data_IF_143602433068
#
_entry.id   IF_143602433068
#
_cell.length_a   1.000
_cell.length_b   1.000
_cell.length_c   1.000
_cell.angle_alpha   90.00
_cell.angle_beta   90.00
_cell.angle_gamma   90.00
#
_symmetry.space_group_name_H-M   'P 1'
#
loop_
_entity.id
_entity.type
_entity.pdbx_description
1 polymer ?
#
# COMPACT_ATOMS: atom_id res chain seq x y z
N UNK A 1 -13.99 10.23 15.38
CA UNK A 1 -13.51 9.09 14.63
C UNK A 1 -15.08 8.41 13.77
N UNK A 2 -15.19 8.41 12.61
CA UNK A 2 -15.94 7.76 12.41
C UNK A 2 -16.59 6.40 12.51
N UNK A 3 -17.67 5.68 12.58
CA UNK A 3 -17.75 4.15 12.75
C UNK A 3 -18.64 3.87 11.67
N UNK A 4 -18.48 2.65 11.63
CA UNK A 4 -19.68 1.92 10.58
C UNK A 4 -19.36 0.67 11.14
N UNK A 5 -21.06 -0.07 11.66
CA UNK A 5 -21.66 -0.71 12.02
C UNK A 5 -21.50 -2.61 11.45
N UNK A 6 -21.35 -3.35 12.48
CA UNK A 6 -21.68 -4.62 11.68
C UNK A 6 -22.95 -4.54 10.98
N UNK A 7 -22.47 -5.89 9.56
CA UNK A 7 -23.60 -6.14 8.35
C UNK A 7 -24.06 -4.81 7.89
N UNK A 8 -23.29 -3.56 8.28
CA UNK A 8 -23.75 -2.20 7.63
C UNK A 8 -22.65 -2.11 6.61
N UNK A 9 -23.65 -1.57 5.17
CA UNK A 9 -22.83 -1.11 4.15
C UNK A 9 -23.18 0.65 3.98
N UNK A 10 -21.74 1.25 3.80
CA UNK A 10 -21.46 2.80 3.82
C UNK A 10 -20.98 2.97 2.73
N UNK A 11 -21.05 3.83 1.50
CA UNK A 11 -20.60 4.75 0.74
C UNK A 11 -20.54 5.93 0.70
N UNK A 12 -19.34 6.30 1.39
CA UNK A 12 -18.73 7.79 1.17
C UNK A 12 -17.76 8.43 -0.23
N UNK A 13 -18.00 9.70 -0.46
CA UNK A 13 -17.70 10.34 -1.48
C UNK A 13 -17.34 11.96 -1.22
N UNK A 14 -16.19 12.06 -1.82
CA UNK A 14 -15.71 13.61 -1.91
C UNK A 14 -15.64 14.57 -0.68
N UNK A 15 -15.35 13.69 0.49
CA UNK A 15 -15.01 14.18 2.07
C UNK A 15 -14.01 14.22 2.55
N UNK A 16 -13.37 14.53 3.43
CA UNK A 16 -11.91 14.71 4.08
C UNK A 16 -12.38 14.97 5.94
N UNK A 17 -11.74 13.49 6.09
CA UNK A 17 -12.02 12.71 6.94
C UNK A 17 -10.39 13.35 7.92
N UNK A 18 -10.41 14.03 9.03
CA UNK A 18 -8.80 14.63 9.68
C UNK A 18 -9.10 14.76 10.77
N UNK A 19 -7.89 15.06 11.20
CA UNK A 19 -7.20 15.32 12.96
C UNK A 19 -8.27 14.58 14.00
N UNK A 20 -8.37 13.01 13.58
CA UNK A 20 -9.57 12.11 14.53
C UNK A 20 -8.44 11.61 15.20
N UNK A 21 -8.41 11.83 16.86
CA UNK A 21 -8.08 11.21 17.85
C UNK A 21 -8.67 9.90 18.37
N UNK A 22 -8.46 9.05 18.34
CA UNK A 22 -8.96 7.59 18.82
C UNK A 22 -8.86 6.60 19.16
N UNK A 23 -8.72 5.43 20.59
CA UNK A 23 -8.08 4.54 20.81
C UNK A 23 -9.56 3.96 21.31
N UNK A 24 -9.81 2.19 21.16
CA UNK A 24 -8.20 1.86 20.92
C UNK A 24 -8.00 1.64 19.10
N UNK A 25 -9.26 1.75 18.56
CA UNK A 25 -8.98 1.77 17.03
C UNK A 25 -9.51 2.83 15.98
N UNK A 26 -8.73 2.48 14.96
CA UNK A 26 -9.05 3.55 14.00
C UNK A 26 -8.95 5.25 14.87
N UNK A 27 -8.21 6.19 14.38
CA UNK A 27 -7.91 7.41 14.28
C UNK A 27 -9.50 8.39 13.59
N UNK A 28 -8.93 7.85 12.36
CA UNK A 28 -10.20 8.48 11.62
C UNK A 28 -11.16 7.68 11.34
N UNK A 29 -11.25 6.40 11.31
CA UNK A 29 -12.48 5.46 10.41
C UNK A 29 -12.23 4.20 11.80
N UNK A 30 -13.34 3.61 11.98
CA UNK A 30 -13.06 2.08 12.24
C UNK A 30 -14.81 1.56 11.54
N UNK A 31 -13.97 0.89 11.17
CA UNK A 31 -15.04 0.36 10.35
C UNK A 31 -15.41 -1.70 10.67
N UNK A 32 -16.58 -2.00 10.95
CA UNK A 32 -16.72 -3.13 11.51
C UNK A 32 -17.67 -3.62 9.89
N UNK A 33 -17.81 -3.24 9.44
CA UNK A 33 -18.80 -3.45 8.00
C UNK A 33 -18.27 -3.45 6.46
N UNK A 34 -19.30 -2.81 5.53
CA UNK A 34 -18.83 -2.72 4.66
C UNK A 34 -18.72 -1.08 3.65
N UNK A 35 -17.49 -0.51 4.18
CA UNK A 35 -17.51 0.54 3.64
C UNK A 35 -16.34 1.05 2.35
N UNK A 36 -17.18 1.72 1.17
CA UNK A 36 -16.88 2.22 0.21
C UNK A 36 -16.15 3.78 0.45
N UNK A 37 -14.64 4.15 -0.01
CA UNK A 37 -14.69 5.61 0.37
C UNK A 37 -14.20 5.97 -1.43
N UNK A 38 -14.86 7.08 -2.21
CA UNK A 38 -14.71 7.50 -3.47
C UNK A 38 -14.44 9.01 -3.30
N UNK A 39 -13.20 8.79 -4.23
CA UNK A 39 -13.05 10.95 -3.53
C UNK A 39 -12.50 11.21 -2.45
N UNK A 40 -12.16 10.07 -1.66
CA UNK A 40 -12.26 10.94 -0.03
C UNK A 40 -10.47 10.55 0.07
N UNK A 41 -10.51 11.80 1.01
CA UNK A 41 -8.96 12.05 2.07
C UNK A 41 -9.35 11.90 3.63
N UNK A 42 -8.43 10.78 3.58
CA UNK A 42 -8.55 10.67 5.23
C UNK A 42 -6.98 10.98 5.75
N UNK A 43 -6.87 11.88 6.55
CA UNK A 43 -5.74 12.54 7.22
C UNK A 43 -5.46 13.16 8.27
N UNK A 44 -4.39 13.17 8.77
CA UNK A 44 -3.84 13.56 10.04
C UNK A 44 -4.85 12.82 11.37
N UNK A 45 -5.31 11.63 11.03
CA UNK A 45 -5.56 11.00 12.39
C UNK A 45 -4.46 10.19 13.29
N UNK A 46 -4.78 9.87 14.15
CA UNK A 46 -4.29 9.24 15.27
C UNK A 46 -4.87 8.87 16.26
N UNK A 47 -4.90 6.88 16.04
CA UNK A 47 -4.80 6.22 17.05
C UNK A 47 -3.70 6.59 18.50
N UNK A 48 -4.24 6.54 19.50
CA UNK A 48 -3.61 6.63 20.26
C UNK A 48 -3.72 5.93 21.79
N UNK A 49 -3.89 4.51 21.54
CA UNK A 49 -3.49 3.79 22.62
C UNK A 49 -2.59 3.83 23.14
N UNK A 50 -2.06 3.42 24.88
CA UNK A 50 -0.87 3.24 25.27
C UNK A 50 -0.28 2.22 25.16
N UNK A 51 0.02 1.77 25.88
CA UNK A 51 0.95 0.44 26.08
C UNK A 51 1.65 -0.33 25.24
N UNK A 52 2.33 -1.51 25.20
CA UNK A 52 3.08 -2.19 23.99
C UNK A 52 1.94 -2.43 22.81
N UNK A 53 3.02 -2.67 21.98
CA UNK A 53 2.10 -3.18 20.70
C UNK A 53 1.12 -4.78 20.84
N UNK A 54 -0.28 -4.46 20.24
CA UNK A 54 -1.29 -4.92 20.43
C UNK A 54 -1.75 -5.31 18.91
N UNK A 55 -1.55 -6.74 19.04
CA UNK A 55 -2.54 -7.08 16.82
C UNK A 55 -3.92 -6.49 17.32
N UNK A 56 -4.59 -6.38 18.23
CA UNK A 56 -6.07 -5.96 18.44
C UNK A 56 -6.23 -4.79 18.33
N UNK A 57 -4.61 -3.60 18.39
CA UNK A 57 -4.92 -2.65 17.99
C UNK A 57 -4.67 -1.58 17.21
N UNK A 58 -4.78 0.04 16.61
CA UNK A 58 -4.24 0.48 15.69
C UNK A 58 -4.60 1.02 14.54
N UNK A 59 -4.20 1.39 13.29
CA UNK A 59 -4.98 2.04 12.54
C UNK A 59 -5.40 3.52 12.55
N UNK A 60 -4.57 4.33 12.79
CA UNK A 60 -4.19 5.39 12.53
C UNK A 60 -5.53 6.42 11.65
N UNK A 61 -5.45 6.21 10.16
CA UNK A 61 -6.37 6.60 9.75
C UNK A 61 -7.37 5.87 9.78
N UNK A 62 -7.57 4.25 9.48
CA UNK A 62 -8.49 3.30 9.13
C UNK A 62 -8.42 2.01 9.78
N UNK A 63 -9.13 1.75 10.78
CA UNK A 63 -8.92 0.33 11.43
C UNK A 63 -10.34 -0.38 10.43
N UNK A 64 -10.04 -1.33 10.01
CA UNK A 64 -10.86 -2.60 8.76
C UNK A 64 -10.84 -3.76 9.78
N UNK A 65 -12.24 -3.71 10.40
CA UNK A 65 -12.07 -5.00 11.99
C UNK A 65 -12.45 -6.56 11.15
N UNK A 66 -12.42 -7.53 12.35
CA UNK A 66 -12.53 -8.93 11.87
C UNK A 66 -13.91 -9.03 10.87
N UNK A 67 -13.80 -9.77 9.60
CA UNK A 67 -14.90 -10.37 8.59
C UNK A 67 -15.13 -8.67 8.04
N UNK A 68 -14.57 -7.68 7.72
CA UNK A 68 -14.83 -6.26 6.99
C UNK A 68 -14.27 -6.18 6.00
N UNK A 69 -15.00 -5.15 4.46
CA UNK A 69 -14.54 -4.97 3.91
C UNK A 69 -14.15 -3.35 3.68
N UNK A 70 -13.19 -2.89 2.71
CA UNK A 70 -12.88 -1.56 2.55
C UNK A 70 -12.21 -1.44 0.76
N UNK A 71 -13.35 -0.71 0.49
CA UNK A 71 -12.74 -0.29 -0.89
C UNK A 71 -12.20 1.12 -0.92
N UNK A 72 -11.21 1.91 -1.34
CA UNK A 72 -10.43 2.48 -1.65
C UNK A 72 -10.72 2.90 -3.12
N UNK A 73 -11.29 3.95 -3.69
CA UNK A 73 -11.14 4.27 -4.95
C UNK A 73 -11.06 5.35 -5.08
N UNK A 74 -9.86 6.20 -6.04
CA UNK A 74 -9.56 8.02 -5.92
C UNK A 74 -9.26 8.27 -4.77
N UNK A 75 -8.70 7.60 -3.82
CA UNK A 75 -8.64 8.11 -2.50
C UNK A 75 -7.62 8.21 -2.16
N UNK A 76 -7.61 9.47 -0.91
CA UNK A 76 -5.95 9.34 -0.59
C UNK A 76 -6.02 9.18 0.95
N UNK A 77 -4.92 8.28 1.66
CA UNK A 77 -4.84 8.21 3.64
C UNK A 77 -3.71 8.15 3.45
N UNK A 78 -3.31 9.64 4.17
CA UNK A 78 -1.89 10.19 4.26
C UNK A 78 -2.05 10.83 5.73
N UNK A 79 -0.68 11.18 6.07
CA UNK A 79 0.11 12.26 7.24
C UNK A 79 -1.21 11.23 8.44
N UNK A 80 -1.33 9.45 8.87
CA UNK A 80 -1.94 9.55 9.80
C UNK A 80 -0.98 8.61 10.44
N UNK A 81 -1.35 8.69 11.64
CA UNK A 81 0.03 8.32 12.69
C UNK A 81 -0.72 6.96 13.79
N UNK A 82 -0.07 5.81 14.48
CA UNK A 82 -0.26 5.44 15.59
C UNK A 82 0.93 5.85 16.74
N UNK A 83 0.37 5.73 17.73
CA UNK A 83 1.57 6.18 19.06
C UNK A 83 2.76 4.90 19.26
N UNK A 84 2.16 3.97 19.28
CA UNK A 84 2.50 2.20 19.63
C UNK A 84 2.04 1.61 18.82
N UNK A 85 1.21 1.26 17.93
CA UNK A 85 0.39 0.73 17.44
C UNK A 85 0.64 0.29 15.92
N UNK A 86 0.53 -1.07 15.15
CA UNK A 86 0.82 -1.28 13.78
C UNK A 86 -0.54 -0.69 13.01
N UNK A 87 -0.23 -0.64 11.70
CA UNK A 87 -1.20 0.28 10.45
C UNK A 87 -1.30 1.66 10.87
N UNK A 88 -0.10 2.48 10.36
CA UNK A 88 -0.31 3.77 10.55
C UNK A 88 -1.41 4.44 9.52
N UNK A 89 -1.41 4.10 8.32
CA UNK A 89 -2.63 4.68 7.65
C UNK A 89 -3.58 3.49 7.68
N UNK A 90 -3.75 2.30 7.38
CA UNK A 90 -4.55 1.12 7.05
C UNK A 90 -3.97 0.08 8.33
N UNK A 91 -5.10 -0.14 8.98
CA UNK A 91 -5.10 -1.38 9.69
C UNK A 91 -6.07 -2.77 8.72
N UNK A 92 -5.65 -3.42 8.33
CA UNK A 92 -6.88 -4.14 8.05
C UNK A 92 -6.41 -5.72 8.86
N UNK A 93 -7.74 -6.19 10.08
CA UNK A 93 -7.44 -7.19 10.48
C UNK A 93 -7.78 -7.74 9.96
N UNK A 94 -8.22 -9.56 10.74
CA UNK A 94 -7.75 -10.84 9.85
C UNK A 94 -9.27 -10.97 9.19
N UNK A 95 -9.26 -11.93 8.38
CA UNK A 95 -10.71 -12.05 7.45
C UNK A 95 -11.40 -11.04 6.71
N UNK A 96 -10.35 -10.13 6.52
CA UNK A 96 -10.79 -8.75 5.81
C UNK A 96 -10.67 -8.74 4.62
N UNK A 97 -11.47 -8.17 3.16
CA UNK A 97 -11.35 -7.55 2.19
C UNK A 97 -10.94 -6.64 1.94
N UNK A 98 -10.09 -6.18 0.81
CA UNK A 98 -9.54 -4.77 0.73
C UNK A 98 -8.97 -5.04 -0.94
N UNK A 99 -9.56 -3.75 -1.38
CA UNK A 99 -9.67 -3.35 -2.33
C UNK A 99 -9.09 -1.56 -2.90
N UNK A 100 -7.67 -1.39 -3.21
CA UNK A 100 -7.24 -0.16 -2.84
C UNK A 100 -6.80 0.40 -4.82
N UNK A 101 -8.01 0.97 -5.42
CA UNK A 101 -7.46 1.35 -6.36
C UNK A 101 -7.56 2.87 -6.72
N UNK A 102 -6.52 3.24 -7.93
CA UNK A 102 -6.37 4.54 -8.02
C UNK A 102 -5.71 5.40 -6.89
N UNK A 103 -5.76 4.86 -5.40
CA UNK A 103 -5.28 5.32 -4.68
C UNK A 103 -3.78 6.08 -4.03
N UNK A 104 -3.98 6.53 -2.99
CA UNK A 104 -2.37 6.98 -2.74
C UNK A 104 -2.48 6.56 -1.08
N UNK A 105 -1.65 5.85 -0.63
CA UNK A 105 -1.60 5.55 0.88
C UNK A 105 0.36 6.59 0.86
N UNK A 106 0.06 7.55 1.84
CA UNK A 106 1.35 8.48 2.04
C UNK A 106 1.93 9.24 3.54
N UNK A 107 2.75 9.14 3.30
CA UNK A 107 3.62 10.03 4.81
C UNK A 107 2.78 9.12 6.09
N UNK A 108 1.95 8.48 6.02
CA UNK A 108 1.34 7.68 7.30
C UNK A 108 2.82 7.17 8.07
N UNK A 109 2.34 7.02 9.71
CA UNK A 109 3.80 6.64 10.66
C UNK A 109 3.06 5.33 11.40
N UNK A 110 3.47 4.15 11.43
CA UNK A 110 3.33 3.47 12.56
C UNK A 110 4.62 3.23 13.39
N UNK A 111 3.67 3.55 15.09
CA UNK A 111 4.91 3.24 16.33
C UNK A 111 5.43 1.91 16.10
N UNK A 112 4.90 0.71 15.36
CA UNK A 112 4.85 -0.69 15.72
C UNK A 112 5.65 -1.08 14.21
N UNK A 113 4.52 -1.80 12.98
CA UNK A 113 4.36 -1.94 12.01
C UNK A 113 3.69 -1.54 10.97
N UNK A 114 3.88 -1.55 9.56
CA UNK A 114 3.63 -0.97 8.93
C UNK A 114 2.53 0.09 8.63
N UNK A 115 3.97 1.28 7.95
CA UNK A 115 3.62 2.69 8.18
C UNK A 115 2.38 2.60 7.49
N UNK A 116 2.27 2.51 5.91
CA UNK A 116 1.05 2.78 4.96
C UNK A 116 -0.20 1.78 5.38
N UNK A 117 0.55 0.14 5.60
CA UNK A 117 -0.79 -0.74 5.60
C UNK A 117 -0.39 -1.83 6.58
N UNK A 118 -1.09 -2.29 7.13
CA UNK A 118 -1.28 -3.50 8.21
C UNK A 118 -2.29 -4.68 6.85
N UNK A 119 -1.64 -5.58 7.00
CA UNK A 119 -3.12 -6.83 6.18
C UNK A 119 -2.50 -7.68 7.18
N UNK A 120 -3.87 -8.42 7.65
CA UNK A 120 -4.83 -9.84 7.60
C UNK A 120 -5.79 -10.44 6.91
N UNK A 121 -5.77 -10.23 5.43
CA UNK A 121 -6.54 -10.59 4.73
C UNK A 121 -6.48 -10.55 3.40
N UNK A 122 -7.56 -11.21 2.78
CA UNK A 122 -7.22 -10.71 1.28
C UNK A 122 -6.75 -8.97 0.83
N UNK A 123 -5.94 -8.91 0.01
CA UNK A 123 -5.57 -7.15 -0.74
C UNK A 123 -5.96 -6.85 -1.72
N UNK A 124 -6.20 -6.41 -2.67
CA UNK A 124 -6.06 -5.97 -3.97
C UNK A 124 -5.71 -4.35 -4.26
N UNK A 125 -3.97 -4.34 -4.88
CA UNK A 125 -3.66 -2.69 -4.84
C UNK A 125 -3.22 -2.73 -6.47
N UNK A 126 -4.46 -2.04 -7.04
CA UNK A 126 -4.27 -1.64 -8.42
C UNK A 126 -3.55 -0.24 -8.66
N UNK A 127 -3.06 0.06 -9.63
CA UNK A 127 -2.76 1.72 -9.95
C UNK A 127 -2.55 2.69 -9.17
N UNK A 128 -2.14 2.26 -7.91
CA UNK A 128 -2.09 2.93 -6.57
C UNK A 128 -0.34 3.62 -5.84
N UNK A 129 -0.45 4.23 -5.58
CA UNK A 129 0.91 4.47 -5.01
C UNK A 129 1.23 4.82 -3.39
N UNK A 130 2.18 3.85 -3.44
CA UNK A 130 2.21 4.09 -1.64
C UNK A 130 3.70 4.60 -1.27
N UNK A 131 4.16 5.55 -0.75
CA UNK A 131 4.53 6.77 -0.69
C UNK A 131 5.32 7.53 1.04
N UNK A 132 6.31 7.22 0.57
CA UNK A 132 7.12 8.07 2.37
C UNK A 132 6.50 7.31 3.66
N UNK A 133 5.80 5.80 3.52
CA UNK A 133 5.36 5.85 4.63
C UNK A 133 6.19 4.90 5.70
N UNK A 134 6.19 5.34 6.65
CA UNK A 134 7.22 5.08 7.85
C UNK A 134 7.14 3.73 9.23
N UNK A 135 7.22 2.64 9.26
CA UNK A 135 7.53 1.63 10.56
C UNK A 135 8.81 2.42 11.26
N UNK A 136 8.06 2.51 12.50
CA UNK A 136 9.79 2.64 13.21
C UNK A 136 10.10 2.15 14.31
N UNK A 137 9.45 0.42 14.39
CA UNK A 137 9.83 0.09 15.17
C UNK A 137 10.44 -1.40 14.63
N UNK A 138 9.56 -1.99 13.53
CA UNK A 138 10.22 -3.32 13.03
C UNK A 138 10.03 -3.65 11.46
N UNK A 139 8.80 -3.51 10.63
CA UNK A 139 8.90 -3.78 9.30
C UNK A 139 7.86 -3.06 8.47
N UNK A 140 8.13 -3.24 7.17
CA UNK A 140 6.68 -3.20 6.25
C UNK A 140 6.60 -1.16 6.42
N UNK A 141 7.70 -0.32 6.04
CA UNK A 141 7.10 0.77 5.82
C UNK A 141 5.99 1.12 4.99
N UNK A 142 5.70 0.41 3.81
CA UNK A 142 4.24 0.55 3.17
C UNK A 142 3.76 -0.54 3.69
N UNK A 143 3.64 -2.14 3.28
CA UNK A 143 2.90 -2.65 4.11
C UNK A 143 3.02 -4.06 4.66
N UNK A 144 2.75 -4.39 5.39
CA UNK A 144 3.28 -5.23 6.35
C UNK A 144 2.29 -6.40 6.48
N UNK A 145 1.85 -7.56 5.56
CA UNK A 145 0.84 -8.61 5.06
C UNK A 145 1.69 -10.21 5.59
N UNK A 146 0.08 -10.53 6.36
CA UNK A 146 0.77 -12.20 7.39
C UNK A 146 -0.20 -13.09 6.62
N UNK A 147 -1.31 -12.93 6.29
CA UNK A 147 -2.67 -13.71 6.46
C UNK A 147 -3.41 -13.52 4.71
N UNK A 148 -3.49 -14.23 4.25
CA UNK A 148 -4.26 -14.08 2.75
C UNK A 148 -3.50 -14.15 1.59
N UNK A 149 -4.02 -13.25 0.34
CA UNK A 149 -4.06 -12.90 -0.66
C UNK A 149 -2.96 -11.46 -0.60
N UNK A 150 -2.32 -11.21 -1.27
CA UNK A 150 -1.68 -9.70 -1.77
C UNK A 150 -1.76 -9.33 -2.90
N UNK A 151 -2.43 -8.51 -3.88
CA UNK A 151 -2.34 -8.42 -5.14
C UNK A 151 -2.01 -7.27 -5.64
N UNK A 152 -0.86 -7.03 -6.20
CA UNK A 152 -0.29 -5.86 -6.32
C UNK A 152 0.14 -5.56 -8.14
N UNK A 153 -0.61 -4.58 -8.49
CA UNK A 153 -0.79 -4.56 -9.97
C UNK A 153 -0.61 -3.06 -10.93
N UNK A 154 -0.07 -2.81 -11.42
CA UNK A 154 0.69 -1.71 -12.08
C UNK A 154 0.75 -0.49 -11.05
N UNK A 155 1.24 -0.93 -9.70
CA UNK A 155 1.36 0.32 -8.15
C UNK A 155 2.90 0.78 -8.10
N UNK A 156 2.89 1.82 -7.38
CA UNK A 156 4.42 2.44 -7.33
C UNK A 156 4.40 2.03 -5.53
N UNK A 157 5.42 1.95 -5.12
CA UNK A 157 5.82 1.63 -3.89
C UNK A 157 7.71 2.34 -4.24
N UNK A 158 7.23 3.17 -2.82
CA UNK A 158 8.93 4.07 -3.13
C UNK A 158 8.70 5.03 -1.83
N UNK A 159 10.44 5.01 -1.47
CA UNK A 159 10.32 6.29 -0.10
C UNK A 159 9.69 5.36 1.22
N UNK A 160 9.30 4.35 1.27
CA UNK A 160 8.70 3.73 2.10
C UNK A 160 9.90 3.56 3.25
N UNK A 161 9.54 3.49 4.63
CA UNK A 161 10.92 3.50 5.43
C UNK A 161 10.23 2.06 6.44
N UNK A 162 11.67 1.89 7.12
CA UNK A 162 11.55 0.74 7.85
C UNK A 162 13.12 0.86 8.40
N UNK A 163 13.21 0.06 10.01
CA UNK A 163 14.49 -0.22 10.14
C UNK A 163 15.00 -1.37 9.15
N UNK A 164 16.54 -0.92 9.46
CA UNK A 164 17.77 -1.49 8.42
C UNK A 164 17.70 -3.17 8.58
N UNK A 165 17.90 -3.60 7.67
CA UNK A 165 18.04 -4.68 7.59
C UNK A 165 16.69 -5.91 6.97
N UNK A 166 15.45 -5.13 6.82
CA UNK A 166 14.38 -5.38 6.44
C UNK A 166 13.30 -4.98 5.39
N UNK A 167 12.29 -5.53 4.74
CA UNK A 167 11.57 -4.53 3.51
C UNK A 167 10.86 -3.60 4.56
N UNK A 168 10.97 -2.32 3.40
CA UNK A 168 10.70 -0.88 3.49
C UNK A 168 9.62 -0.93 2.61
N UNK A 169 9.46 -1.38 1.29
CA UNK A 169 8.40 -1.79 0.29
C UNK A 169 7.08 -2.89 0.91
N UNK A 170 7.11 -3.93 0.74
CA UNK A 170 6.48 -4.82 1.16
C UNK A 170 7.24 -6.14 2.13
N UNK A 171 6.71 -6.23 3.54
CA UNK A 171 6.72 -7.70 3.87
C UNK A 171 5.78 -8.77 4.14
N UNK A 172 6.11 -9.82 3.55
CA UNK A 172 4.81 -10.78 3.57
C UNK A 172 6.00 -11.81 4.59
N UNK A 173 5.25 -11.54 5.89
CA UNK A 173 5.58 -12.89 6.85
C UNK A 173 4.15 -13.66 6.92
N UNK A 174 4.61 -14.99 7.68
CA UNK A 174 3.60 -15.58 8.11
C UNK A 174 3.53 -16.93 10.12
N UNK A 175 2.60 -16.41 10.57
CA UNK A 175 2.90 -16.80 11.96
C UNK A 175 1.41 -17.70 12.04
N UNK A 176 1.56 -18.72 11.34
CA UNK A 176 0.29 -20.00 11.53
C UNK A 176 -0.44 -19.95 10.29
N UNK A 177 -1.08 -18.81 9.67
CA UNK A 177 -1.85 -18.95 8.03
C UNK A 177 -1.11 -18.60 7.21
N UNK A 178 -1.18 -19.04 6.05
CA UNK A 178 -0.35 -18.93 4.80
C UNK A 178 -0.37 -17.58 4.48
N UNK A 179 0.33 -16.76 3.71
CA UNK A 179 0.51 -15.36 3.20
C UNK A 179 1.46 -15.38 1.79
N UNK A 180 0.93 -14.66 0.87
CA UNK A 180 1.24 -14.61 -0.38
C UNK A 180 1.20 -13.55 -1.09
N UNK A 181 2.13 -12.75 -2.11
CA UNK A 181 2.15 -11.67 -2.63
C UNK A 181 2.48 -11.90 -4.25
N UNK A 182 1.60 -11.98 -4.89
CA UNK A 182 1.98 -11.52 -6.15
C UNK A 182 2.02 -10.09 -6.96
N UNK A 183 3.05 -10.00 -7.86
CA UNK A 183 3.37 -8.82 -7.84
C UNK A 183 3.90 -8.97 -9.57
N UNK A 184 2.47 -7.79 -10.31
CA UNK A 184 2.79 -7.54 -11.83
C UNK A 184 2.85 -6.23 -12.12
N UNK A 185 3.88 -5.49 -13.34
CA UNK A 185 3.81 -4.35 -13.92
C UNK A 185 4.20 -3.51 -12.88
N UNK A 186 4.83 -3.57 -11.98
CA UNK A 186 4.78 -2.67 -10.69
C UNK A 186 6.31 -2.37 -10.32
N UNK A 187 6.20 -0.86 -9.97
CA UNK A 187 7.40 -0.21 -9.09
C UNK A 187 7.82 -0.53 -8.07
N UNK A 188 8.79 -0.58 -7.67
CA UNK A 188 9.33 -1.33 -6.08
C UNK A 188 10.91 -0.80 -5.78
N UNK A 189 10.89 0.16 -5.19
CA UNK A 189 11.30 1.15 -4.53
C UNK A 189 12.17 0.55 -3.29
N UNK A 190 13.10 -0.11 -2.74
CA UNK A 190 13.62 -0.35 -1.47
C UNK A 190 14.23 1.12 -0.82
N UNK A 191 14.39 1.80 0.56
CA UNK A 191 15.11 2.97 0.82
C UNK A 191 15.63 2.51 2.14
N UNK A 192 17.03 3.62 1.93
CA UNK A 192 17.48 3.63 3.48
C UNK A 192 18.30 2.42 3.92
N UNK A 193 18.73 1.20 3.00
CA UNK A 193 19.69 0.29 3.47
C UNK A 193 18.35 -0.96 3.90
N UNK A 194 17.33 -0.45 3.73
CA UNK A 194 16.22 -1.77 3.51
C UNK A 194 16.01 -1.98 2.48
N UNK A 195 15.23 -3.37 2.31
CA UNK A 195 14.81 -4.07 1.13
C UNK A 195 13.28 -3.67 0.58
N UNK A 196 13.11 -3.72 -1.07
CA UNK A 196 11.90 -3.49 -1.77
C UNK A 196 10.88 -4.71 -1.11
N UNK A 197 10.78 -5.56 -0.90
CA UNK A 197 10.62 -7.04 -0.35
C UNK A 197 11.31 -7.63 0.37
N UNK A 198 10.40 -8.26 1.08
CA UNK A 198 11.35 -9.39 1.65
C UNK A 198 10.60 -10.33 2.49
N UNK A 199 10.62 -12.06 2.69
CA UNK A 199 9.86 -12.75 3.06
C UNK A 199 10.31 -13.33 4.65
N UNK A 200 9.17 -13.69 5.81
CA UNK A 200 9.41 -14.27 6.81
C UNK A 200 8.62 -14.95 6.88
N UNK A 201 8.97 -16.87 7.73
CA UNK A 201 7.76 -17.69 8.62
C UNK A 201 7.62 -18.72 6.98
N UNK A 202 8.93 -19.15 6.46
CA UNK A 202 9.65 -20.03 5.44
C UNK A 202 8.33 -20.34 4.23
N UNK A 203 8.17 -21.69 3.93
CA UNK A 203 7.31 -21.90 2.49
C UNK A 203 5.82 -21.53 2.84
N UNK A 204 5.90 -20.93 3.88
CA UNK A 204 4.11 -20.30 3.53
C UNK A 204 4.09 -19.02 3.84
N UNK A 205 5.32 -18.33 3.39
CA UNK A 205 5.06 -16.84 3.23
C UNK A 205 5.93 -16.65 1.62
N UNK A 206 5.30 -16.68 0.62
CA UNK A 206 5.53 -16.74 -0.74
C UNK A 206 5.52 -15.43 -1.59
N UNK A 207 6.15 -14.91 -2.02
CA UNK A 207 6.03 -13.83 -3.30
C UNK A 207 6.31 -14.39 -4.47
N UNK A 208 5.46 -14.57 -5.50
CA UNK A 208 5.02 -14.56 -6.94
C UNK A 208 5.25 -13.58 -7.55
N UNK A 209 6.30 -13.48 -8.58
CA UNK A 209 6.23 -12.46 -9.73
C UNK A 209 5.36 -12.65 -11.50
N UNK A 210 4.04 -11.84 -11.40
CA UNK A 210 3.42 -11.69 -12.98
C UNK A 210 4.25 -11.56 -13.60
N UNK A 211 5.51 -11.00 -13.33
CA UNK A 211 6.16 -10.48 -14.20
C UNK A 211 6.39 -8.84 -14.61
N UNK A 212 7.07 -8.15 -15.58
CA UNK A 212 7.51 -6.97 -16.06
C UNK A 212 7.70 -6.10 -14.63
N UNK A 213 8.16 -6.27 -13.93
CA UNK A 213 8.04 -5.40 -12.24
C UNK A 213 9.31 -4.66 -12.51
N UNK A 214 9.93 -3.65 -12.24
CA UNK A 214 10.91 -2.46 -12.02
C UNK A 214 11.16 -2.56 -10.17
N UNK A 215 12.33 -3.18 -10.25
CA UNK A 215 12.91 -3.67 -8.68
C UNK A 215 13.97 -3.20 -8.20
N UNK A 216 13.97 -2.28 -7.43
CA UNK A 216 15.30 -1.62 -7.26
C UNK A 216 16.75 -2.51 -6.39
N UNK A 217 16.06 -3.83 -5.97
CA UNK A 217 16.92 -4.49 -5.66
C UNK A 217 16.98 -5.79 -6.35
N UNK A 218 17.21 -6.89 -5.94
CA UNK A 218 16.95 -8.77 -5.85
C UNK A 218 15.49 -9.11 -5.01
N UNK A 219 14.70 -8.21 -4.21
CA UNK A 219 14.00 -8.48 -2.94
C UNK A 219 12.79 -9.42 -2.86
N UNK A 220 12.10 -8.74 -4.19
CA UNK A 220 10.87 -9.31 -4.51
C UNK A 220 10.81 -11.07 -5.24
N UNK A 221 11.44 -11.87 -4.86
CA UNK A 221 11.70 -12.43 -6.26
C UNK A 221 11.70 -12.42 -7.24
N UNK A 222 12.48 -11.58 -8.38
CA UNK A 222 12.22 -11.52 -9.75
C UNK A 222 12.73 -12.37 -10.76
N UNK A 223 11.61 -13.35 -10.10
CA UNK A 223 11.82 -14.91 -11.18
C UNK A 223 11.22 -15.02 -12.08
N UNK A 224 10.88 -13.81 -13.06
CA UNK A 224 10.14 -13.87 -14.07
C UNK A 224 11.45 -13.23 -15.06
N UNK A 225 11.62 -13.43 -16.28
CA UNK A 225 12.32 -13.19 -17.48
C UNK A 225 12.02 -11.66 -17.63
N UNK A 226 10.96 -11.52 -17.90
CA UNK A 226 10.45 -10.18 -17.71
C UNK A 226 10.75 -9.01 -16.76
N UNK A 227 11.24 -9.41 -15.43
CA UNK A 227 11.30 -7.83 -14.54
C UNK A 227 12.82 -7.81 -14.47
N UNK A 228 12.79 -6.76 -14.12
CA UNK A 228 13.87 -5.16 -14.36
C UNK A 228 14.87 -5.23 -12.51
N UNK A 229 15.48 -6.53 -12.16
CA UNK A 229 15.77 -6.29 -10.83
C UNK A 229 17.47 -5.53 -10.09
N UNK A 230 17.36 -4.78 -9.87
CA UNK A 230 18.61 -4.15 -9.41
C UNK A 230 18.47 -2.94 -9.83
N UNK A 231 17.80 -2.41 -10.38
CA UNK A 231 17.05 -1.17 -11.25
C UNK A 231 16.34 0.23 -10.98
N UNK A 232 16.92 1.42 -10.39
CA UNK A 232 16.28 2.55 -10.74
C UNK A 232 14.98 2.79 -11.45
N UNK A 233 14.06 2.70 -10.81
CA UNK A 233 12.85 3.14 -11.87
C UNK A 233 12.75 4.35 -12.39
N UNK A 234 13.74 5.62 -11.97
CA UNK A 234 13.91 7.07 -12.18
C UNK A 234 12.76 7.37 -11.80
N UNK A 235 12.04 8.17 -10.60
CA UNK A 235 10.77 8.63 -10.64
C UNK A 235 11.33 9.84 -10.20
N UNK A 236 10.24 11.24 -10.73
CA UNK A 236 9.47 11.85 -9.85
C UNK A 236 9.24 11.69 -8.09
N UNK A 237 9.09 13.05 -7.65
CA UNK A 237 8.61 13.11 -6.73
C UNK A 237 6.97 12.61 -6.33
N UNK A 238 7.12 12.70 -4.94
CA UNK A 238 5.41 12.19 -5.16
C UNK A 238 4.77 13.92 -5.40
N UNK A 239 3.77 14.00 -6.34
CA UNK A 239 3.38 15.36 -6.77
C UNK A 239 1.82 14.85 -7.39
N UNK A 240 1.04 16.49 -7.90
CA UNK A 240 -0.09 16.20 -8.41
C UNK A 240 0.40 16.44 -9.32
N UNK A 241 0.31 15.56 -10.21
CA UNK A 241 0.97 14.81 -11.99
C UNK A 241 -0.42 14.66 -12.71
N UNK A 242 -1.83 15.21 -11.69
CA UNK A 242 -2.60 15.00 -12.75
C UNK A 242 -3.52 13.76 -12.04
N UNK A 243 -5.11 14.00 -12.77
CA UNK A 243 -5.96 12.65 -12.09
C UNK A 243 -6.46 13.40 -10.08
N UNK A 244 -7.08 12.16 -9.93
CA UNK A 244 -7.73 11.84 -8.33
C UNK A 244 -6.56 12.12 -7.51
N UNK A 245 -5.46 11.64 -7.53
CA UNK A 245 -4.99 11.31 -6.42
C UNK A 245 -2.95 11.57 -6.91
N UNK A 246 -2.14 12.13 -5.95
CA UNK A 246 -1.10 11.81 -6.51
C UNK A 246 0.04 10.86 -6.18
N UNK A 247 0.68 11.27 -7.23
CA UNK A 247 1.29 10.14 -8.18
C UNK A 247 2.75 10.24 -7.89
N UNK A 248 3.83 9.02 -8.46
CA UNK A 248 5.26 9.60 -9.00
C UNK A 248 5.39 9.10 -10.75
N UNK A 249 5.68 10.48 -10.99
CA UNK A 249 5.97 11.08 -12.45
C UNK A 249 7.28 10.09 -12.95
N UNK A 250 7.09 9.45 -14.37
CA UNK A 250 8.73 8.88 -14.95
C UNK A 250 9.30 9.62 -15.32
N UNK A 251 10.78 9.79 -14.91
CA UNK A 251 11.54 10.54 -15.44
C UNK A 251 12.00 10.03 -16.53
N UNK A 252 12.78 11.08 -17.17
CA UNK A 252 13.29 10.91 -18.76
C UNK A 252 14.57 9.76 -18.51
N UNK A 253 14.20 9.00 -19.70
CA UNK A 253 14.92 8.09 -19.74
C UNK A 253 14.50 6.62 -18.95
N UNK A 254 13.71 6.38 -17.74
CA UNK A 254 13.10 5.03 -17.02
C UNK A 254 12.93 4.22 -17.39
N UNK A 255 13.40 3.49 -16.96
CA UNK A 255 12.99 1.93 -17.36
C UNK A 255 11.86 1.22 -17.25
N UNK A 256 10.72 2.05 -16.53
CA UNK A 256 9.62 1.81 -16.56
C UNK A 256 8.80 1.52 -17.88
N UNK A 257 9.23 2.87 -18.74
CA UNK A 257 8.77 3.26 -20.09
C UNK A 257 8.59 2.44 -21.01
N UNK A 258 7.29 2.12 -21.41
CA UNK A 258 6.80 1.20 -22.80
C UNK A 258 7.34 -0.73 -22.45
N UNK A 259 7.77 -0.76 -20.90
CA UNK A 259 7.68 -1.97 -20.13
C UNK A 259 6.80 -3.29 -19.38
N UNK A 260 5.67 -2.61 -19.17
CA UNK A 260 4.20 -3.22 -18.92
C UNK A 260 4.03 -4.22 -19.77
N UNK A 261 3.63 -5.33 -19.44
CA UNK A 261 2.35 -6.13 -20.31
C UNK A 261 1.07 -5.73 -19.91
N UNK A 262 0.51 -5.82 -21.02
CA UNK A 262 -0.89 -5.49 -21.36
C UNK A 262 -2.19 -5.89 -19.75
N UNK A 263 -2.03 -5.18 -19.92
CA UNK A 263 -3.93 -5.69 -18.09
C UNK A 263 -4.71 -4.73 -17.94
N UNK A 264 -4.10 -3.56 -17.24
CA UNK A 264 -4.91 -1.94 -16.90
C UNK A 264 -5.01 -1.09 -18.05
N UNK A 265 -6.42 -0.95 -18.37
CA UNK A 265 -7.09 -0.10 -19.59
C UNK A 265 -6.13 1.58 -19.12
N UNK A 266 -5.89 1.88 -17.61
CA UNK A 266 -5.66 3.04 -17.35
C UNK A 266 -4.58 3.14 -16.73
N UNK A 267 -3.92 4.64 -16.22
CA UNK A 267 -2.92 4.47 -15.22
C UNK A 267 -3.74 5.34 -14.05
N UNK A 268 -3.25 5.57 -12.38
CA UNK A 268 -3.50 5.83 -11.82
C UNK A 268 -4.71 6.93 -11.91
N UNK A 269 -4.34 8.23 -12.93
CA UNK A 269 -4.85 9.38 -12.69
C UNK A 269 -5.58 9.24 -14.15
N UNK A 270 -6.49 7.83 -14.84
CA UNK A 270 -7.29 8.03 -15.85
C UNK A 270 -6.77 8.02 -16.73
N UNK A 271 -5.33 8.18 -17.17
CA UNK A 271 -4.47 8.43 -18.34
C UNK A 271 -4.53 7.06 -19.05
N UNK A 272 -5.23 6.50 -20.67
CA UNK A 272 -5.66 5.37 -20.66
C UNK A 272 -3.61 4.59 -21.42
N UNK A 273 -4.10 3.90 -21.23
CA UNK A 273 -2.76 3.13 -21.97
C UNK A 273 -2.90 1.80 -23.22
N UNK A 274 -1.73 1.97 -23.88
CA UNK A 274 -0.40 2.63 -23.69
C UNK A 274 -0.38 3.83 -24.57
N UNK A 275 0.36 5.24 -24.38
CA UNK A 275 0.30 6.37 -24.64
C UNK A 275 1.46 6.25 -25.50
N UNK A 276 2.59 5.43 -25.46
CA UNK A 276 3.65 4.92 -26.23
C UNK A 276 3.42 3.57 -27.08
N UNK A 277 4.97 2.94 -27.61
CA UNK A 277 4.90 1.66 -27.74
C UNK A 277 4.32 0.59 -27.07
N UNK A 278 4.36 0.85 -25.86
CA UNK A 278 3.66 -0.42 -24.50
C UNK A 278 3.23 0.81 -23.42
N UNK A 279 2.57 -0.06 -22.46
CA UNK A 279 2.00 0.37 -21.01
C UNK A 279 3.20 0.66 -20.44
N UNK A 280 3.48 1.80 -19.44
CA UNK A 280 4.23 1.82 -18.41
C UNK A 280 4.11 1.37 -16.94
N UNK A 281 5.48 0.81 -16.44
CA UNK A 281 5.31 -0.31 -15.42
C UNK A 281 5.20 0.57 -14.30
N UNK A 282 4.13 0.06 -13.60
CA UNK A 282 4.17 1.07 -12.45
C UNK A 282 2.64 2.12 -12.39
N UNK A 283 1.96 2.71 -11.42
CA UNK A 283 1.06 3.71 -11.07
C UNK A 283 1.13 4.62 -12.30
N UNK A 284 1.91 5.37 -13.15
CA UNK A 284 1.92 6.50 -14.43
C UNK A 284 1.73 5.92 -15.81
N UNK A 285 1.22 6.64 -16.52
CA UNK A 285 1.12 6.28 -17.92
C UNK A 285 2.27 7.72 -18.15
N UNK A 286 3.29 7.77 -19.07
CA UNK A 286 4.06 8.95 -19.58
C UNK A 286 3.59 9.09 -20.46
N UNK A 287 2.93 10.59 -20.94
CA UNK A 287 2.47 10.71 -22.32
C UNK A 287 4.02 11.25 -22.99
N UNK A 288 3.85 11.26 -24.25
CA UNK A 288 5.46 11.65 -24.76
C UNK A 288 5.46 13.26 -24.89
#
# INVERSE_FOLDING_TARGET
>A
MLEIGAGVTVGINDVVIRDGIAAPQGGGILNRGSLSLDRVVVTANTENSGGPASFDLGGGGIYNADSSTLNLTDSTVSDNSTVNQPGGGIYSFFNTTVSILRSTVSGNVAGDVAGGMRSLGDTSVINSTFSGNTSTAWHGGGIFHTDGSLTVTSSTFTGNIAPGGTASGILVATFGAPASLTLTNSVMEGFGGAFACAIEGGGAATIASGGHNVISDGSCNPNGTTDQANTDALLGPLADNGGPTFTHALGAGSPAIDAASAGVETDQRGVARPQGAGSDVGAFELIP
#
